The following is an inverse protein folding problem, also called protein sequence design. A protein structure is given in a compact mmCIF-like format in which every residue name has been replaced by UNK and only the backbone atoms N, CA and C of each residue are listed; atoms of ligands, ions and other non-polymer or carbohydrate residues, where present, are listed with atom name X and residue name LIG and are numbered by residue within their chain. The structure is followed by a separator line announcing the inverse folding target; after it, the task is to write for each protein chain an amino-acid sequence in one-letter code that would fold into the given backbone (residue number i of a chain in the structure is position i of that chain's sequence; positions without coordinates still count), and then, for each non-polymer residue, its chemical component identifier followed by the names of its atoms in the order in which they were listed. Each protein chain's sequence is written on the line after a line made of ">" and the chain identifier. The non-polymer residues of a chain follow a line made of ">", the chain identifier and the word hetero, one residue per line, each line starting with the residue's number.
data_IF_492203846181
#
_entry.id   IF_492203846181
#
_cell.length_a   1.000
_cell.length_b   1.000
_cell.length_c   1.000
_cell.angle_alpha   90.00
_cell.angle_beta   90.00
_cell.angle_gamma   90.00
#
_symmetry.space_group_name_H-M   'P 1'
#
loop_
_entity.id
_entity.type
_entity.pdbx_description
1 polymer ?
#
# COMPACT_ATOMS: atom_id res chain seq x y z
N UNK A 1 -61.25 27.45 25.27
CA UNK A 1 -61.57 26.37 25.59
C UNK A 1 -62.05 25.78 24.10
N UNK A 2 -61.40 24.70 23.46
CA UNK A 2 -61.83 23.87 22.33
C UNK A 2 -61.14 22.76 22.19
N UNK A 3 -60.69 21.61 22.77
CA UNK A 3 -60.46 20.57 22.56
C UNK A 3 -60.73 20.13 20.86
N UNK A 4 -59.34 19.89 20.37
CA UNK A 4 -59.47 18.82 18.82
C UNK A 4 -59.05 17.46 19.37
N UNK A 5 -59.79 16.53 19.11
CA UNK A 5 -59.37 15.09 19.42
C UNK A 5 -58.98 14.51 18.09
N UNK A 6 -57.66 14.04 18.06
CA UNK A 6 -57.28 13.10 17.45
C UNK A 6 -57.38 11.39 17.53
N UNK A 7 -58.10 11.07 16.89
CA UNK A 7 -58.56 9.83 16.61
C UNK A 7 -57.52 9.34 16.44
N UNK A 8 -56.92 8.02 16.78
CA UNK A 8 -55.93 7.44 16.58
C UNK A 8 -56.04 6.34 15.12
N UNK A 9 -55.23 6.32 14.66
CA UNK A 9 -55.15 5.33 13.88
C UNK A 9 -53.61 4.44 14.82
N UNK A 10 -54.06 3.41 14.95
CA UNK A 10 -52.77 2.64 15.26
C UNK A 10 -52.60 1.80 14.37
N UNK A 11 -51.58 2.13 14.17
CA UNK A 11 -50.45 1.08 12.27
C UNK A 11 -50.47 -0.09 13.32
N UNK A 12 -51.23 -1.57 12.81
CA UNK A 12 -50.51 -2.74 13.37
C UNK A 12 -49.65 -3.09 12.76
N UNK A 13 -48.27 -2.72 12.69
CA UNK A 13 -47.30 -3.19 12.36
C UNK A 13 -47.04 -4.79 12.76
N UNK A 14 -47.97 -5.68 11.80
CA UNK A 14 -47.26 -7.35 11.35
C UNK A 14 -46.05 -7.26 11.33
N UNK A 15 -45.53 -7.60 12.55
CA UNK A 15 -43.97 -7.85 13.24
C UNK A 15 -43.72 -9.15 12.30
N UNK A 16 -42.96 -8.61 11.15
CA UNK A 16 -42.07 -9.94 10.41
C UNK A 16 -40.91 -9.62 11.25
N UNK A 17 -40.00 -10.00 11.87
CA UNK A 17 -38.75 -10.06 12.92
C UNK A 17 -37.49 -9.89 11.69
N UNK A 18 -37.56 -8.34 11.08
CA UNK A 18 -36.38 -7.62 10.57
C UNK A 18 -35.73 -7.85 11.41
N UNK A 19 -34.61 -8.80 10.32
CA UNK A 19 -32.98 -9.18 11.41
C UNK A 19 -32.19 -7.84 11.66
N UNK A 20 -31.90 -7.85 12.78
CA UNK A 20 -30.89 -6.57 13.54
C UNK A 20 -29.71 -6.45 12.29
N UNK A 21 -29.33 -5.24 12.78
CA UNK A 21 -28.56 -4.90 11.74
C UNK A 21 -26.65 -5.84 11.77
N UNK A 22 -26.77 -6.82 13.22
CA UNK A 22 -25.44 -7.71 13.20
C UNK A 22 -25.98 -8.38 12.37
N UNK A 23 -27.23 -9.01 12.30
CA UNK A 23 -27.25 -10.09 11.16
C UNK A 23 -27.49 -10.23 10.05
N UNK A 24 -28.10 -8.65 9.81
CA UNK A 24 -27.82 -8.41 8.55
C UNK A 24 -26.15 -8.62 7.96
N UNK A 25 -25.35 -7.76 8.50
CA UNK A 25 -24.32 -7.90 8.26
C UNK A 25 -23.66 -9.12 8.31
N UNK A 26 -23.80 -10.04 9.12
CA UNK A 26 -23.25 -11.85 9.19
C UNK A 26 -24.11 -12.44 8.25
N UNK A 27 -25.32 -12.30 7.21
CA UNK A 27 -25.90 -12.96 6.26
C UNK A 27 -24.83 -12.12 4.94
N UNK A 28 -24.42 -10.57 5.36
CA UNK A 28 -23.54 -10.58 3.66
C UNK A 28 -22.47 -10.65 3.95
N UNK A 29 -21.27 -11.24 5.21
CA UNK A 29 -20.05 -12.36 5.27
C UNK A 29 -20.20 -13.76 5.02
N UNK A 30 -21.80 -14.24 5.13
CA UNK A 30 -21.87 -15.36 4.87
C UNK A 30 -21.70 -15.63 3.14
N UNK A 31 -22.02 -14.62 2.27
CA UNK A 31 -21.98 -15.06 0.87
C UNK A 31 -20.55 -14.40 0.34
N UNK A 32 -19.97 -13.38 1.11
CA UNK A 32 -18.45 -13.31 0.94
C UNK A 32 -17.91 -14.77 1.50
N UNK A 33 -17.98 -15.32 2.31
CA UNK A 33 -17.06 -16.63 2.58
C UNK A 33 -17.33 -17.19 1.49
N UNK A 34 -18.55 -17.75 0.81
CA UNK A 34 -19.28 -18.36 -0.04
C UNK A 34 -18.79 -17.83 -1.47
N UNK A 35 -17.37 -16.92 -1.51
CA UNK A 35 -16.86 -16.14 -2.76
C UNK A 35 -18.15 -15.44 -3.55
N UNK A 36 -19.59 -15.57 -2.82
CA UNK A 36 -20.26 -14.37 -3.77
C UNK A 36 -20.14 -12.93 -3.44
N UNK A 37 -18.99 -12.42 -3.85
CA UNK A 37 -18.56 -10.84 -3.31
C UNK A 37 -19.42 -9.95 -4.11
N UNK A 38 -20.30 -10.30 -4.93
CA UNK A 38 -21.41 -9.38 -5.65
C UNK A 38 -22.62 -9.14 -4.79
N UNK A 39 -23.30 -10.66 -4.43
CA UNK A 39 -24.01 -10.55 -3.87
C UNK A 39 -23.76 -10.34 -1.78
N UNK A 40 -22.76 -10.35 -1.92
CA UNK A 40 -21.97 -9.95 -0.46
C UNK A 40 -22.30 -8.64 -0.23
N UNK A 41 -21.56 -7.73 -1.12
CA UNK A 41 -21.89 -6.48 -1.80
C UNK A 41 -22.93 -5.85 -1.81
N UNK A 42 -24.37 -6.05 -2.64
CA UNK A 42 -25.61 -6.02 -2.42
C UNK A 42 -26.31 -6.17 -0.96
N UNK A 43 -25.83 -7.33 -0.79
CA UNK A 43 -26.12 -7.67 0.85
C UNK A 43 -25.86 -6.41 2.09
N UNK A 44 -24.88 -6.35 1.91
CA UNK A 44 -23.96 -4.95 2.66
C UNK A 44 -24.25 -3.65 2.50
N UNK A 45 -24.53 -3.34 1.23
CA UNK A 45 -25.56 -1.96 0.74
C UNK A 45 -26.88 -1.87 1.50
N UNK A 46 -27.80 -3.20 1.17
CA UNK A 46 -28.82 -3.66 2.08
C UNK A 46 -28.68 -3.05 3.75
N UNK A 47 -27.57 -3.24 4.46
CA UNK A 47 -27.51 -3.03 5.51
C UNK A 47 -27.21 -1.81 5.72
N UNK A 48 -26.50 -0.76 5.01
CA UNK A 48 -26.53 0.48 4.97
C UNK A 48 -27.58 1.22 5.03
N UNK A 49 -28.24 0.81 3.94
CA UNK A 49 -29.59 1.26 3.94
C UNK A 49 -30.85 1.39 4.85
N UNK A 50 -30.79 0.15 5.45
CA UNK A 50 -31.97 -0.34 6.31
C UNK A 50 -31.44 0.67 7.60
N UNK A 51 -29.87 0.69 8.30
CA UNK A 51 -29.49 0.69 9.36
C UNK A 51 -28.16 2.03 9.31
N UNK A 52 -28.70 3.11 8.68
CA UNK A 52 -27.78 4.11 8.08
C UNK A 52 -26.78 5.00 9.45
N UNK A 53 -26.98 4.45 10.90
CA UNK A 53 -26.60 5.57 12.17
C UNK A 53 -26.28 4.02 13.08
N UNK A 54 -26.01 2.75 12.50
CA UNK A 54 -25.48 1.43 13.07
C UNK A 54 -24.10 1.57 12.85
N UNK A 55 -23.47 0.42 13.77
CA UNK A 55 -21.87 0.20 13.57
C UNK A 55 -22.11 -0.67 12.35
N UNK A 56 -23.22 -1.95 12.70
CA UNK A 56 -23.59 -2.45 11.36
C UNK A 56 -23.01 -2.24 9.39
N UNK A 57 -23.59 -0.73 9.83
CA UNK A 57 -23.58 0.29 8.56
C UNK A 57 -21.60 1.09 8.03
N UNK A 58 -21.23 1.18 9.05
CA UNK A 58 -19.32 1.60 8.91
C UNK A 58 -19.07 0.51 8.64
N UNK A 59 -18.77 -0.72 9.36
CA UNK A 59 -18.36 -2.03 8.56
C UNK A 59 -18.88 -2.86 7.37
N UNK A 60 -20.36 -2.31 6.76
CA UNK A 60 -20.62 -2.76 5.55
C UNK A 60 -20.11 -2.05 4.82
N UNK A 61 -19.72 -0.64 4.82
CA UNK A 61 -19.11 -0.26 3.84
C UNK A 61 -17.67 0.00 3.78
N UNK A 62 -17.14 -0.22 4.42
CA UNK A 62 -15.72 -0.25 4.60
C UNK A 62 -15.44 -1.82 4.26
N UNK A 63 -16.53 -2.87 4.09
CA UNK A 63 -16.39 -4.39 3.54
C UNK A 63 -16.66 -4.02 2.05
N UNK A 64 -17.81 -3.37 1.68
CA UNK A 64 -18.07 -3.04 0.31
C UNK A 64 -16.52 -2.15 -0.73
N UNK A 65 -15.96 -1.78 0.23
CA UNK A 65 -14.82 -0.61 -0.26
C UNK A 65 -13.51 -1.85 -0.31
N UNK A 66 -13.93 -3.15 0.41
CA UNK A 66 -12.18 -3.82 0.05
C UNK A 66 -12.75 -5.00 -0.31
N UNK A 67 -13.93 -5.05 -0.72
CA UNK A 67 -14.55 -6.60 -1.74
C UNK A 67 -14.47 -5.82 -3.34
N UNK A 68 -15.02 -4.90 -3.35
CA UNK A 68 -15.01 -4.15 -4.56
C UNK A 68 -13.66 -3.91 -5.46
N UNK A 69 -12.34 -3.29 -4.80
CA UNK A 69 -11.27 -3.13 -5.11
C UNK A 69 -10.12 -4.69 -4.97
N UNK A 70 -10.42 -5.59 -3.93
CA UNK A 70 -9.60 -6.76 -4.23
C UNK A 70 -9.95 -7.90 -5.10
N UNK A 71 -11.64 -8.02 -5.28
CA UNK A 71 -12.42 -9.28 -5.37
C UNK A 71 -13.03 -8.55 -7.14
N UNK A 72 -13.73 -7.70 -6.94
CA UNK A 72 -14.20 -6.96 -8.28
C UNK A 72 -13.63 -6.34 -9.41
N UNK A 73 -12.43 -5.86 -9.32
CA UNK A 73 -11.37 -4.63 -9.40
C UNK A 73 -11.91 -3.50 -10.05
N UNK A 74 -13.05 -3.20 -8.89
CA UNK A 74 -13.75 -2.07 -9.19
C UNK A 74 -13.28 -1.19 -8.27
N UNK A 75 -12.37 -0.12 -8.43
CA UNK A 75 -11.73 0.92 -7.97
C UNK A 75 -12.80 1.99 -7.78
N UNK A 76 -13.51 2.20 -8.39
CA UNK A 76 -14.51 3.32 -8.10
C UNK A 76 -15.55 2.87 -7.11
N UNK A 77 -16.33 2.38 -7.28
CA UNK A 77 -16.99 1.78 -6.15
C UNK A 77 -16.20 1.31 -4.21
N UNK A 78 -14.84 1.04 -5.11
CA UNK A 78 -14.21 0.99 -3.46
C UNK A 78 -13.86 2.54 -3.22
N UNK A 79 -13.67 3.39 -3.86
CA UNK A 79 -13.22 4.76 -3.86
C UNK A 79 -14.62 5.39 -3.22
N UNK A 80 -15.67 5.32 -3.44
CA UNK A 80 -17.00 5.24 -3.16
C UNK A 80 -17.47 4.84 -1.62
N UNK A 81 -17.18 3.84 -1.32
CA UNK A 81 -17.53 2.98 -0.11
C UNK A 81 -16.33 3.71 1.06
N UNK A 82 -15.20 4.08 0.88
CA UNK A 82 -14.27 4.46 1.19
C UNK A 82 -14.34 5.64 1.88
N UNK A 83 -14.74 6.81 1.06
CA UNK A 83 -15.35 8.33 1.17
C UNK A 83 -16.65 8.29 1.73
N UNK A 84 -17.32 7.15 1.80
CA UNK A 84 -19.03 7.75 2.87
C UNK A 84 -18.67 6.93 3.90
N UNK A 85 -18.16 6.08 4.46
CA UNK A 85 -17.29 5.70 5.85
C UNK A 85 -16.74 6.70 6.69
N UNK A 86 -15.72 7.48 5.53
CA UNK A 86 -15.30 8.97 5.97
C UNK A 86 -15.89 9.78 6.15
N UNK A 87 -16.89 10.26 5.38
CA UNK A 87 -17.95 11.32 5.57
C UNK A 87 -19.04 11.24 6.35
N UNK A 88 -19.43 10.37 6.62
CA UNK A 88 -20.88 9.57 7.51
C UNK A 88 -20.55 9.05 8.95
N UNK A 89 -19.24 7.97 8.84
CA UNK A 89 -18.99 7.95 10.49
C UNK A 89 -17.84 7.97 10.63
N UNK A 90 -17.05 9.56 10.58
CA UNK A 90 -15.98 9.77 10.67
C UNK A 90 -15.34 9.62 12.26
N UNK A 91 -16.32 8.95 13.08
CA UNK A 91 -15.67 8.17 14.20
C UNK A 91 -15.60 6.94 14.75
N UNK A 92 -15.41 6.38 13.14
CA UNK A 92 -15.85 4.75 13.09
C UNK A 92 -14.30 4.59 13.66
N UNK A 93 -13.96 3.12 14.24
CA UNK A 93 -13.14 2.20 14.07
C UNK A 93 -12.22 1.91 12.58
N UNK A 94 -13.06 2.12 11.33
CA UNK A 94 -13.36 2.01 10.41
C UNK A 94 -12.92 3.23 9.76
N UNK A 95 -12.37 4.64 9.89
CA UNK A 95 -12.67 5.23 9.87
C UNK A 95 -11.03 5.84 8.86
N UNK A 96 -10.14 5.30 10.13
CA UNK A 96 -8.76 5.05 10.09
C UNK A 96 -7.88 4.29 8.78
N UNK A 97 -8.54 3.15 8.77
CA UNK A 97 -8.23 1.94 7.46
C UNK A 97 -9.00 2.87 6.26
N UNK A 98 -10.04 2.95 6.68
CA UNK A 98 -10.73 3.45 5.03
C UNK A 98 -9.90 4.95 4.59
N UNK A 99 -9.62 5.38 5.76
CA UNK A 99 -8.41 6.48 5.08
C UNK A 99 -7.11 5.98 4.76
N UNK A 100 -6.63 5.10 5.33
CA UNK A 100 -5.46 4.20 4.36
C UNK A 100 -5.20 3.61 3.36
N UNK A 101 -6.93 3.06 3.10
CA UNK A 101 -6.77 2.35 1.85
C UNK A 101 -7.19 2.96 0.85
N UNK A 102 -7.97 4.38 1.30
CA UNK A 102 -8.27 5.04 0.06
C UNK A 102 -7.18 6.00 -0.31
N UNK A 103 -6.20 6.08 0.49
CA UNK A 103 -4.53 6.54 -0.31
C UNK A 103 -3.50 5.42 -0.95
N UNK A 104 -3.91 4.23 -0.38
CA UNK A 104 -3.09 3.23 -1.29
C UNK A 104 -4.01 2.88 -2.73
N UNK A 105 -5.51 2.80 -2.80
CA UNK A 105 -6.31 2.95 -4.05
C UNK A 105 -5.77 4.40 -4.72
N UNK A 106 -5.58 5.17 -4.55
CA UNK A 106 -4.99 6.10 -5.39
C UNK A 106 -3.83 5.82 -5.87
N UNK A 107 -2.91 5.51 -5.08
CA UNK A 107 -1.57 4.97 -5.06
C UNK A 107 -1.19 4.03 -6.42
N UNK A 108 -2.28 2.99 -5.70
CA UNK A 108 -2.39 1.58 -6.86
C UNK A 108 -2.84 1.41 -8.15
N UNK A 109 -4.27 2.14 -7.92
CA UNK A 109 -5.65 1.78 -9.16
C UNK A 109 -5.42 2.57 -9.59
N UNK A 110 -5.49 4.14 -9.24
CA UNK A 110 -5.74 5.18 -9.97
C UNK A 110 -3.99 5.94 -10.71
N UNK A 111 -2.70 4.96 -9.66
CA UNK A 111 -1.43 5.78 -10.18
C UNK A 111 -1.31 7.68 -10.05
N UNK A 112 -2.45 7.87 -8.92
CA UNK A 112 -2.88 9.28 -8.85
C UNK A 112 -2.06 9.51 -7.14
N UNK A 113 -0.66 9.46 -7.85
CA UNK A 113 0.39 9.76 -6.33
C UNK A 113 0.44 10.98 -5.51
N UNK A 114 -0.19 11.91 -6.07
CA UNK A 114 -0.49 13.77 -5.37
C UNK A 114 -1.91 13.20 -4.40
N UNK A 115 -2.58 12.75 -5.03
CA UNK A 115 -4.09 12.24 -4.33
C UNK A 115 -3.28 11.65 -3.20
N UNK A 116 -2.70 10.05 -3.51
CA UNK A 116 -2.38 9.03 -2.54
C UNK A 116 -1.90 9.98 -1.45
N UNK A 117 -0.95 10.74 -1.91
CA UNK A 117 0.17 11.61 -0.77
C UNK A 117 -0.98 12.34 -0.12
N UNK A 118 -2.12 13.36 -0.27
CA UNK A 118 -2.47 13.94 0.28
C UNK A 118 -3.35 13.25 1.77
N UNK A 119 -4.01 12.54 0.94
CA UNK A 119 -4.58 10.99 1.45
C UNK A 119 -4.19 10.04 2.66
N UNK A 120 -2.76 9.80 2.83
CA UNK A 120 -2.01 9.53 3.50
C UNK A 120 -1.27 10.33 4.41
N UNK A 121 -1.41 11.48 4.43
CA UNK A 121 -1.58 12.88 5.28
C UNK A 121 -2.30 12.88 6.02
N UNK A 122 -3.46 12.92 5.91
CA UNK A 122 -5.08 12.82 6.15
C UNK A 122 -4.94 11.86 7.40
N UNK A 123 -4.46 10.34 7.34
CA UNK A 123 -4.08 9.45 7.90
C UNK A 123 -3.23 9.27 9.09
N UNK A 124 -2.21 10.65 9.38
CA UNK A 124 -1.14 10.87 10.14
C UNK A 124 -2.22 12.29 11.18
N UNK A 125 -2.78 12.96 10.61
CA UNK A 125 -3.65 14.27 11.38
C UNK A 125 -4.42 13.47 12.14
N UNK A 126 -5.37 12.75 11.88
CA UNK A 126 -6.89 12.19 12.50
C UNK A 126 -6.06 11.52 13.99
N UNK A 127 -4.41 11.44 14.30
CA UNK A 127 -4.63 11.12 15.32
C UNK A 127 -4.14 9.41 15.42
N UNK A 128 -4.00 8.68 13.91
CA UNK A 128 -4.35 7.38 14.10
C UNK A 128 -2.51 6.98 14.18
N UNK A 129 -2.67 6.29 15.27
CA UNK A 129 -0.92 5.82 15.75
C UNK A 129 -1.13 4.28 15.78
N UNK A 130 -0.04 3.80 15.87
CA UNK A 130 0.52 2.17 15.64
C UNK A 130 0.58 2.09 13.75
N UNK A 131 -0.08 0.92 13.50
CA UNK A 131 1.19 0.22 12.13
C UNK A 131 0.45 1.01 10.82
N UNK A 132 -0.73 1.41 10.91
CA UNK A 132 -1.44 2.57 9.76
C UNK A 132 -0.90 4.10 10.03
N UNK A 133 -0.20 4.46 10.62
CA UNK A 133 0.68 5.54 11.18
C UNK A 133 2.21 5.38 10.11
N UNK A 134 2.55 3.85 10.75
CA UNK A 134 3.88 3.67 10.44
C UNK A 134 4.06 3.90 8.38
N UNK A 135 3.25 2.83 8.25
CA UNK A 135 2.85 2.36 6.74
C UNK A 135 2.72 3.47 5.99
N UNK A 136 1.63 4.55 6.55
CA UNK A 136 1.58 5.96 5.81
C UNK A 136 2.71 6.74 5.84
N UNK A 137 3.89 6.66 6.43
CA UNK A 137 4.74 7.73 6.38
C UNK A 137 5.87 6.85 5.43
N UNK A 138 5.72 5.62 5.70
CA UNK A 138 6.72 4.66 4.74
C UNK A 138 6.04 4.89 3.19
N UNK A 139 4.64 4.83 2.73
CA UNK A 139 3.79 5.16 1.43
C UNK A 139 4.47 6.82 1.11
N UNK A 140 3.94 7.86 1.92
CA UNK A 140 4.09 8.66 1.68
C UNK A 140 5.40 8.99 0.87
N UNK A 141 6.42 8.37 1.67
CA UNK A 141 8.16 8.62 1.05
C UNK A 141 7.79 7.96 -0.13
N UNK A 142 7.14 6.52 -0.40
CA UNK A 142 7.02 6.36 -1.88
C UNK A 142 6.52 7.27 -3.05
N UNK A 143 5.40 8.29 -2.60
CA UNK A 143 4.04 8.96 -3.19
C UNK A 143 5.30 10.09 -3.52
N UNK A 144 6.31 10.66 -2.53
CA UNK A 144 7.11 11.92 -2.90
C UNK A 144 8.57 11.56 -4.03
N UNK A 145 8.70 10.11 -3.68
CA UNK A 145 9.79 9.67 -4.56
C UNK A 145 9.14 10.10 -5.92
N UNK A 146 8.00 9.44 -6.10
CA UNK A 146 7.53 8.94 -7.82
C UNK A 146 7.37 10.97 -8.35
N UNK A 147 6.83 11.73 -7.66
CA UNK A 147 6.90 12.79 -8.12
C UNK A 147 7.59 13.74 -8.02
N UNK A 148 9.11 13.26 -7.84
CA UNK A 148 10.51 13.34 -7.76
C UNK A 148 11.15 14.26 -7.10
N UNK A 149 10.25 14.23 -6.11
CA UNK A 149 10.77 15.15 -4.37
C UNK A 149 11.55 13.92 -4.10
N UNK A 150 12.43 13.39 -4.51
CA UNK A 150 13.90 12.77 -3.99
C UNK A 150 14.21 12.04 -2.15
N UNK A 151 14.57 13.89 -2.18
CA UNK A 151 15.71 13.93 -1.56
C UNK A 151 14.44 14.18 -0.57
N UNK A 152 13.67 14.36 -0.50
CA UNK A 152 12.59 14.35 1.12
C UNK A 152 12.17 13.16 1.17
N UNK A 153 11.67 12.23 -0.09
CA UNK A 153 11.48 10.55 0.00
C UNK A 153 12.51 10.10 1.37
N UNK A 154 13.76 9.77 0.48
CA UNK A 154 15.11 9.67 1.04
C UNK A 154 15.32 10.00 3.10
N UNK A 155 14.89 11.35 2.63
CA UNK A 155 14.53 11.58 4.23
C UNK A 155 13.43 11.19 4.89
N UNK A 156 12.53 10.92 4.67
CA UNK A 156 11.63 10.42 5.24
C UNK A 156 11.74 8.52 5.62
N UNK A 157 12.46 7.59 4.41
CA UNK A 157 12.76 6.90 4.89
C UNK A 157 13.99 5.92 5.54
N UNK A 158 14.89 7.45 5.74
CA UNK A 158 16.16 6.77 6.58
C UNK A 158 15.31 7.46 8.59
N UNK A 159 14.55 8.10 8.18
CA UNK A 159 13.35 8.35 9.20
C UNK A 159 12.93 7.26 9.85
N UNK A 160 12.01 6.78 8.77
CA UNK A 160 11.08 5.59 8.79
C UNK A 160 12.25 4.12 9.63
N UNK A 161 13.51 4.61 9.04
CA UNK A 161 14.37 3.38 9.99
C UNK A 161 14.99 3.24 11.28
N UNK A 162 15.43 4.65 11.91
CA UNK A 162 15.21 5.00 12.78
C UNK A 162 14.12 4.95 13.86
N UNK A 163 12.80 5.28 13.68
CA UNK A 163 11.74 5.12 13.93
C UNK A 163 10.72 3.99 14.16
N UNK A 164 11.33 3.17 13.41
CA UNK A 164 10.71 1.61 13.37
C UNK A 164 12.04 0.72 12.86
N UNK A 165 12.83 0.55 13.80
CA UNK A 165 13.78 -0.20 13.68
C UNK A 165 13.85 -1.78 13.31
N UNK A 166 12.26 -2.25 14.01
CA UNK A 166 12.38 -3.80 14.05
C UNK A 166 10.87 -3.86 13.18
N UNK A 167 10.44 -3.15 12.30
CA UNK A 167 9.47 -3.26 11.00
C UNK A 167 9.69 -4.05 10.28
N UNK A 168 9.04 -4.81 9.32
CA UNK A 168 9.56 -5.99 8.30
C UNK A 168 9.41 -5.18 7.41
N UNK A 169 9.28 -3.48 7.01
CA UNK A 169 9.42 -2.47 6.00
C UNK A 169 10.99 -1.94 5.93
N UNK A 170 11.66 -2.34 6.95
CA UNK A 170 13.37 -1.91 6.91
C UNK A 170 13.98 -2.08 5.76
N UNK A 171 14.28 -3.69 5.37
CA UNK A 171 14.76 -3.59 4.43
C UNK A 171 14.21 -3.28 2.65
N UNK A 172 13.34 -3.30 2.72
CA UNK A 172 11.98 -2.07 1.55
C UNK A 172 12.83 -0.80 1.55
N UNK A 173 12.87 -0.34 3.16
CA UNK A 173 13.25 1.40 3.10
C UNK A 173 14.80 1.29 2.73
N UNK A 174 15.01 0.56 3.24
CA UNK A 174 17.29 0.70 2.98
C UNK A 174 17.30 0.48 1.65
N UNK A 175 16.34 -0.48 0.76
CA UNK A 175 16.61 -0.65 -0.67
C UNK A 175 16.13 0.99 -1.53
N UNK A 176 15.04 1.81 -1.08
CA UNK A 176 14.61 2.54 -1.31
C UNK A 176 15.23 3.57 -1.02
N UNK A 177 16.47 3.74 0.11
CA UNK A 177 17.36 4.58 -0.02
C UNK A 177 18.28 4.74 -1.23
N UNK A 178 18.39 3.20 -0.92
CA UNK A 178 19.66 3.31 -2.20
C UNK A 178 18.98 3.55 -3.55
N UNK A 179 18.08 3.15 -3.78
CA UNK A 179 17.32 3.88 -5.12
C UNK A 179 17.52 5.04 -5.32
N UNK A 180 17.34 6.04 -4.15
CA UNK A 180 17.57 7.41 -3.92
C UNK A 180 18.51 8.05 -4.60
N UNK A 181 19.71 7.46 -4.36
CA UNK A 181 20.77 7.79 -4.03
C UNK A 181 21.17 7.41 -5.78
N UNK A 182 20.87 6.15 -6.67
CA UNK A 182 20.83 6.27 -7.64
C UNK A 182 19.84 7.03 -8.65
N UNK A 183 19.08 7.34 -8.41
CA UNK A 183 18.19 8.20 -9.02
C UNK A 183 18.90 10.44 -8.88
N UNK A 184 19.79 10.12 -7.75
CA UNK A 184 20.62 11.54 -7.80
C UNK A 184 21.91 11.52 -8.58
N UNK A 185 22.45 9.92 -9.32
CA UNK A 185 23.86 10.35 -9.66
C UNK A 185 24.42 10.47 -8.76
N UNK A 186 24.27 9.49 -7.54
CA UNK A 186 25.39 9.57 -6.14
C UNK A 186 25.57 7.77 -6.21
N UNK A 187 26.08 7.38 -7.04
CA UNK A 187 26.56 5.84 -7.33
C UNK A 187 27.74 4.96 -5.71
N UNK A 188 28.04 6.03 -5.25
CA UNK A 188 29.18 5.58 -4.31
C UNK A 188 28.30 5.40 -3.24
N UNK A 189 27.49 6.43 -2.68
CA UNK A 189 26.98 6.32 -1.83
C UNK A 189 25.48 4.95 -1.65
N UNK A 190 24.93 4.60 -3.18
CA UNK A 190 24.03 3.72 -3.39
C UNK A 190 24.95 2.24 -3.05
N UNK A 191 26.06 2.20 -3.96
CA UNK A 191 26.98 0.73 -3.21
C UNK A 191 27.01 0.65 -1.72
N UNK A 192 27.30 1.93 -1.07
CA UNK A 192 27.45 1.57 0.53
C UNK A 192 26.24 1.16 0.86
N UNK A 193 24.99 1.64 1.00
CA UNK A 193 23.54 1.57 1.36
C UNK A 193 23.54 -0.01 0.91
N UNK A 194 23.38 -0.32 -0.71
CA UNK A 194 23.24 -1.94 -1.15
C UNK A 194 24.21 -2.88 -0.44
N UNK A 195 25.64 -2.34 -0.27
CA UNK A 195 26.10 -3.30 0.50
C UNK A 195 25.73 -3.54 1.89
N UNK A 196 25.51 -2.91 2.76
CA UNK A 196 25.16 -2.51 4.17
C UNK A 196 23.42 -3.76 4.74
N UNK A 197 22.70 -3.44 3.15
CA UNK A 197 21.75 -4.20 3.10
C UNK A 197 21.65 -5.28 2.99
N UNK A 198 22.82 -5.94 2.17
CA UNK A 198 23.10 -7.50 1.81
C UNK A 198 23.83 -8.12 3.05
N UNK A 199 24.41 -7.36 3.91
CA UNK A 199 25.09 -7.68 5.24
C UNK A 199 23.97 -7.81 5.64
N UNK A 200 23.31 -7.37 6.17
CA UNK A 200 22.65 -6.96 7.64
C UNK A 200 21.03 -7.84 7.14
N UNK A 201 20.44 -7.87 5.83
CA UNK A 201 19.54 -8.90 5.40
C UNK A 201 19.84 -9.72 3.97
N UNK A 202 20.51 -10.65 4.42
CA UNK A 202 20.84 -11.46 3.12
C UNK A 202 19.82 -12.36 2.84
N UNK A 203 18.90 -12.85 2.96
CA UNK A 203 17.30 -13.55 2.39
C UNK A 203 16.55 -12.35 2.59
N UNK A 204 16.53 -10.94 2.47
CA UNK A 204 15.31 -10.57 2.04
C UNK A 204 14.55 -10.69 0.82
N UNK A 205 13.30 -10.40 0.48
CA UNK A 205 12.95 -10.99 -0.47
C UNK A 205 13.35 -10.24 -1.70
N UNK A 206 14.17 -8.88 -1.50
CA UNK A 206 14.45 -8.23 -3.02
C UNK A 206 16.18 -8.49 -2.80
N UNK A 207 16.77 -9.56 -2.48
CA UNK A 207 18.13 -9.95 -2.37
C UNK A 207 18.89 -10.19 -4.26
N UNK A 208 18.17 -10.63 -4.71
CA UNK A 208 18.47 -10.70 -5.78
C UNK A 208 18.53 -9.46 -7.20
N UNK A 209 17.26 -8.57 -6.46
CA UNK A 209 17.67 -7.02 -7.36
C UNK A 209 18.60 -6.21 -6.46
N UNK A 210 18.92 -6.19 -5.55
CA UNK A 210 19.61 -5.51 -4.53
C UNK A 210 20.79 -5.60 -4.48
N UNK A 211 21.37 -7.01 -5.38
CA UNK A 211 22.84 -7.50 -5.70
C UNK A 211 22.84 -6.83 -7.40
N UNK A 212 21.76 -6.75 -8.04
CA UNK A 212 21.79 -6.96 -9.46
C UNK A 212 22.30 -5.08 -9.53
N UNK A 213 21.22 -4.28 -8.41
CA UNK A 213 21.71 -2.58 -8.33
C UNK A 213 23.04 -2.47 -7.89
N UNK A 214 23.59 -3.09 -7.14
CA UNK A 214 25.01 -2.99 -6.30
C UNK A 214 25.89 -3.24 -7.43
N UNK A 215 25.80 -3.79 -8.20
CA UNK A 215 26.58 -4.48 -9.49
C UNK A 215 26.50 -3.08 -10.63
N UNK A 216 25.37 -2.92 -10.61
CA UNK A 216 24.95 -1.77 -11.62
C UNK A 216 25.67 -0.13 -10.91
N UNK A 217 25.72 -0.39 -9.87
CA UNK A 217 26.20 1.27 -9.22
C UNK A 217 27.70 1.38 -9.37
N UNK A 218 28.51 -0.26 -9.22
CA UNK A 218 30.05 -0.66 -9.13
C UNK A 218 30.55 -0.17 -11.10
N UNK A 219 29.34 -0.49 -11.63
CA UNK A 219 29.74 -0.36 -13.15
C UNK A 219 29.46 0.74 -13.77
N UNK A 220 28.72 1.40 -13.19
CA UNK A 220 28.92 3.45 -13.21
C UNK A 220 30.10 4.19 -12.80
N UNK A 221 30.12 3.66 -11.46
CA UNK A 221 31.16 3.90 -11.10
C UNK A 221 32.67 3.32 -11.79
N UNK A 222 32.38 2.70 -12.99
CA UNK A 222 33.30 2.29 -13.75
C UNK A 222 34.61 1.34 -13.19
N UNK A 223 34.30 0.62 -11.82
CA UNK A 223 34.83 -0.43 -11.20
C UNK A 223 34.42 -1.66 -11.52
N UNK A 224 34.99 -1.83 -13.07
CA UNK A 224 34.38 -2.69 -14.17
C UNK A 224 34.56 -4.02 -13.39
N UNK A 225 35.42 -4.53 -13.17
CA UNK A 225 36.56 -5.74 -12.31
C UNK A 225 35.58 -6.30 -11.61
N UNK A 226 35.06 -5.41 -10.14
CA UNK A 226 34.22 -5.46 -9.12
C UNK A 226 32.69 -5.63 -9.82
N UNK A 227 32.68 -4.73 -10.50
CA UNK A 227 30.92 -4.93 -10.95
C UNK A 227 30.70 -6.60 -12.16
N UNK A 228 31.80 -7.05 -12.73
CA UNK A 228 31.95 -8.29 -13.58
C UNK A 228 31.58 -9.23 -12.58
N UNK A 229 32.54 -8.96 -11.32
CA UNK A 229 32.24 -10.12 -10.16
C UNK A 229 31.01 -10.22 -9.78
N UNK A 230 30.29 -9.08 -8.75
CA UNK A 230 29.32 -9.03 -8.55
C UNK A 230 27.87 -10.11 -9.81
N UNK A 231 27.90 -9.49 -10.69
CA UNK A 231 27.06 -9.88 -11.95
C UNK A 231 27.44 -11.37 -11.77
N UNK A 232 28.65 -12.19 -12.06
CA UNK A 232 28.42 -13.79 -11.89
C UNK A 232 28.16 -14.25 -10.92
N UNK A 233 28.21 -13.31 -9.54
CA UNK A 233 27.34 -14.04 -8.10
C UNK A 233 25.78 -14.36 -8.57
N UNK A 234 24.88 -13.64 -9.05
CA UNK A 234 23.93 -13.90 -9.75
C UNK A 234 23.31 -14.16 -11.18
N UNK A 235 24.73 -14.64 -11.57
CA UNK A 235 24.17 -15.14 -13.29
C UNK A 235 23.08 -16.19 -13.32
N UNK A 236 22.88 -17.53 -12.20
CA UNK A 236 22.24 -18.23 -12.70
C UNK A 236 20.93 -18.36 -11.81
N UNK A 237 20.86 -17.39 -10.87
CA UNK A 237 19.56 -17.28 -9.90
C UNK A 237 19.14 -16.20 -10.25
N UNK A 238 19.54 -15.04 -10.80
CA UNK A 238 18.45 -14.14 -10.96
C UNK A 238 17.55 -14.24 -12.22
N UNK A 239 16.12 -13.70 -11.81
CA UNK A 239 15.09 -14.09 -12.57
C UNK A 239 14.88 -13.67 -14.04
N UNK A 240 16.23 -13.34 -14.92
CA UNK A 240 16.34 -12.94 -16.25
C UNK A 240 17.81 -13.46 -16.10
N UNK A 241 18.33 -14.74 -16.53
CA UNK A 241 19.70 -15.21 -16.41
C UNK A 241 20.00 -14.32 -17.97
N UNK A 242 19.58 -14.49 -18.70
CA UNK A 242 20.21 -13.69 -20.09
C UNK A 242 20.72 -12.48 -20.08
N UNK A 243 19.70 -11.66 -19.52
CA UNK A 243 20.27 -10.20 -19.69
C UNK A 243 21.19 -10.29 -18.32
N UNK A 244 21.63 -10.89 -17.56
CA UNK A 244 23.36 -10.71 -16.62
C UNK A 244 23.95 -11.03 -17.18
N UNK A 245 23.79 -12.68 -18.49
CA UNK A 245 25.01 -12.96 -19.32
C UNK A 245 25.18 -11.94 -20.24
N UNK A 246 24.22 -10.99 -20.99
CA UNK A 246 24.74 -9.76 -22.17
C UNK A 246 25.43 -8.84 -20.88
N UNK A 247 25.07 -8.44 -19.92
CA UNK A 247 25.73 -8.01 -19.26
C UNK A 247 27.08 -8.08 -18.79
N UNK A 248 27.58 -8.95 -18.66
CA UNK A 248 29.12 -9.87 -18.35
C UNK A 248 29.79 -9.66 -19.29
N UNK A 249 29.31 -10.11 -20.84
CA UNK A 249 30.25 -10.15 -21.77
C UNK A 249 30.50 -8.71 -22.42
N UNK A 250 28.98 -7.93 -22.27
CA UNK A 250 29.75 -6.44 -22.53
C UNK A 250 30.92 -5.47 -21.81
N UNK A 251 30.83 -6.23 -20.00
CA UNK A 251 31.56 -6.01 -19.65
C UNK A 251 32.97 -6.33 -19.88
N UNK A 252 33.04 -7.53 -20.10
CA UNK A 252 34.56 -8.62 -20.49
C UNK A 252 34.91 -7.53 -21.79
N UNK A 253 34.41 -7.36 -22.73
CA UNK A 253 34.69 -6.86 -24.00
C UNK A 253 35.44 -5.46 -23.15
N UNK A 254 34.61 -4.60 -22.44
CA UNK A 254 35.13 -3.57 -22.22
C UNK A 254 36.34 -3.16 -21.11
N UNK A 255 36.86 -4.67 -20.53
CA UNK A 255 37.84 -4.56 -19.73
C UNK A 255 39.26 -5.12 -20.66
N UNK A 256 38.80 -6.14 -21.43
CA UNK A 256 39.90 -6.12 -22.33
C UNK A 256 39.95 -5.25 -23.19
N UNK A 257 39.37 -4.16 -23.77
CA UNK A 257 40.00 -3.33 -24.73
C UNK A 257 40.90 -1.88 -23.84
N UNK A 258 40.40 -1.90 -22.22
CA UNK A 258 41.78 -1.13 -21.45
C UNK A 258 42.80 -1.75 -21.38
N UNK A 259 43.13 -2.92 -21.14
CA UNK A 259 43.90 -3.78 -20.99
C UNK A 259 44.98 -3.94 -22.56
N UNK A 260 44.61 -3.70 -22.85
CA UNK A 260 45.57 -3.64 -24.68
C UNK A 260 45.51 -2.26 -24.99
#
# INVERSE_FOLDING_TARGET
>A
MIRRLFLGAVFLAVGGCEAGPAARLEAAEEKWRAADYAGAVRSYRDTVETFPLSRAADDALYWIGRTADLYLSDPRQALAAYRSVLRHYPESPRAAESQFRLAELYETRFSDDRRALDEYRRVLIHGLEGEFAARARFQMAGCRFRLGDVDRARAEWEKFVRDFPDSPLVPRALYLIGRAYVVKGEPEEATRVFGDLLERYPEAELEMEIRYQLAACLEEQGKLDEALGRYREIRDRYPNPEAIKVKIAGLERRIANRRG
#
